data_IF_316334244265
#
_entry.id   IF_316334244265
#
_cell.length_a   1.000
_cell.length_b   1.000
_cell.length_c   1.000
_cell.angle_alpha   90.00
_cell.angle_beta   90.00
_cell.angle_gamma   90.00
#
_symmetry.space_group_name_H-M   'P 1'
#
loop_
_entity.id
_entity.type
_entity.pdbx_description
1 polymer ?
#
# COMPACT_ATOMS: atom_id res chain seq x y z
N UNK A 1 18.06 -43.42 17.23
CA UNK A 1 17.83 -43.03 16.38
C UNK A 1 16.47 -42.39 15.39
N UNK A 2 15.85 -42.14 16.34
CA UNK A 2 14.39 -42.27 15.99
C UNK A 2 13.46 -41.31 15.84
N UNK A 3 14.20 -40.04 16.53
CA UNK A 3 13.39 -38.54 16.58
C UNK A 3 13.38 -37.76 14.87
N UNK A 4 14.83 -38.03 14.31
CA UNK A 4 15.06 -38.11 12.79
C UNK A 4 13.74 -38.72 12.27
N UNK A 5 12.99 -39.50 11.97
CA UNK A 5 11.71 -40.08 11.46
C UNK A 5 10.87 -39.23 11.72
N UNK A 6 10.52 -38.60 13.11
CA UNK A 6 9.66 -37.28 13.38
C UNK A 6 10.13 -36.06 12.91
N UNK A 7 11.35 -36.05 13.05
CA UNK A 7 11.82 -34.24 12.33
C UNK A 7 11.66 -34.38 10.83
N UNK A 8 11.92 -35.17 10.25
CA UNK A 8 12.14 -35.31 8.70
C UNK A 8 10.50 -34.58 8.36
N UNK A 9 9.65 -35.26 8.78
CA UNK A 9 8.07 -34.83 8.38
C UNK A 9 7.29 -33.29 8.60
N UNK A 10 8.21 -33.05 9.87
CA UNK A 10 7.59 -31.57 10.27
C UNK A 10 8.35 -31.06 9.97
N UNK A 11 9.74 -31.03 9.70
CA UNK A 11 10.38 -29.77 8.91
C UNK A 11 9.86 -29.88 7.56
N UNK A 12 9.52 -30.89 6.66
CA UNK A 12 8.60 -30.77 5.56
C UNK A 12 7.82 -30.04 5.11
N UNK A 13 6.51 -30.20 6.65
CA UNK A 13 5.65 -29.37 6.54
C UNK A 13 5.66 -27.85 6.93
N UNK A 14 6.33 -27.11 7.94
CA UNK A 14 7.02 -26.00 8.25
C UNK A 14 7.36 -25.57 6.94
N UNK A 15 8.61 -26.07 6.48
CA UNK A 15 9.00 -25.65 4.62
C UNK A 15 7.81 -25.61 4.05
N UNK A 16 6.75 -26.24 3.20
CA UNK A 16 5.35 -26.12 2.87
C UNK A 16 4.83 -25.38 3.73
N UNK A 17 4.68 -25.21 4.58
CA UNK A 17 3.79 -23.91 4.84
C UNK A 17 4.58 -22.63 4.63
N UNK A 18 5.59 -22.42 5.02
CA UNK A 18 6.29 -21.14 4.85
C UNK A 18 6.26 -20.31 3.40
N UNK A 19 6.55 -21.56 2.12
CA UNK A 19 6.65 -21.53 0.95
C UNK A 19 5.02 -20.89 0.69
N UNK A 20 3.74 -21.47 1.05
CA UNK A 20 2.57 -21.39 0.58
C UNK A 20 2.50 -19.79 1.37
N UNK A 21 2.91 -19.67 2.58
CA UNK A 21 2.75 -17.80 3.50
C UNK A 21 3.46 -16.92 2.52
N UNK A 22 4.92 -17.54 1.77
CA UNK A 22 4.95 -16.31 1.04
C UNK A 22 4.32 -15.94 -0.12
N UNK A 23 3.95 -16.81 -0.76
CA UNK A 23 3.64 -17.22 -2.41
C UNK A 23 2.20 -16.24 -1.71
N UNK A 24 1.09 -16.45 -0.80
CA UNK A 24 0.63 -15.76 -0.54
C UNK A 24 0.24 -14.54 0.07
N UNK A 25 1.55 -14.00 0.74
CA UNK A 25 2.25 -12.96 1.01
C UNK A 25 2.39 -11.92 -0.35
N UNK A 26 3.13 -12.61 -1.26
CA UNK A 26 3.40 -11.74 -2.91
C UNK A 26 2.34 -11.30 -3.19
N UNK A 27 0.93 -12.96 -3.41
CA UNK A 27 0.29 -12.31 -3.88
C UNK A 27 -1.06 -10.99 -3.60
N UNK A 28 -0.74 -10.95 -2.24
CA UNK A 28 -1.48 -10.08 -1.27
C UNK A 28 -1.49 -8.66 -1.48
N UNK A 29 -0.43 -8.52 -2.51
CA UNK A 29 0.00 -7.24 -2.84
C UNK A 29 0.08 -6.32 -1.62
N UNK A 30 0.72 -6.78 -0.64
CA UNK A 30 1.25 -5.95 0.97
C UNK A 30 2.27 -5.05 0.14
N UNK A 31 2.69 -5.15 -0.62
CA UNK A 31 4.52 -4.30 -1.22
C UNK A 31 3.34 -2.57 -2.11
N UNK A 32 2.26 -3.15 -2.35
CA UNK A 32 1.19 -2.12 -3.07
C UNK A 32 0.98 -0.76 -1.89
N UNK A 33 0.75 -0.56 -0.75
CA UNK A 33 0.44 0.19 0.46
C UNK A 33 1.80 0.59 1.08
N UNK A 34 3.25 0.81 0.03
CA UNK A 34 4.07 1.37 0.65
C UNK A 34 4.26 2.63 0.42
N UNK A 35 3.26 2.88 -0.71
CA UNK A 35 3.44 3.88 -1.36
C UNK A 35 2.62 5.19 -0.91
N UNK A 36 1.78 4.37 -0.38
CA UNK A 36 0.67 5.44 0.47
C UNK A 36 1.00 6.59 1.64
N UNK A 37 1.69 6.55 2.85
CA UNK A 37 2.41 7.20 3.67
C UNK A 37 3.20 8.51 3.11
N UNK A 38 3.37 8.49 2.29
CA UNK A 38 4.62 8.96 1.97
C UNK A 38 4.07 10.70 1.12
N UNK A 39 3.39 10.14 0.94
CA UNK A 39 1.80 11.87 0.42
C UNK A 39 0.83 12.72 1.29
N UNK A 40 1.12 12.00 2.26
CA UNK A 40 0.22 12.42 3.56
C UNK A 40 0.70 13.07 4.05
N UNK A 41 2.42 12.94 4.67
CA UNK A 41 2.96 13.87 5.21
C UNK A 41 3.82 15.18 4.74
N UNK A 42 3.59 15.38 3.67
CA UNK A 42 3.87 16.30 3.14
C UNK A 42 2.55 17.38 2.20
N UNK A 43 1.16 17.07 2.41
CA UNK A 43 0.49 17.77 2.02
C UNK A 43 -0.61 17.63 3.01
N UNK A 44 -1.05 17.36 4.08
CA UNK A 44 -1.77 17.14 5.17
C UNK A 44 -1.78 18.52 6.21
N UNK A 45 -0.51 19.17 6.33
CA UNK A 45 -0.22 20.41 6.61
C UNK A 45 -0.93 21.89 6.09
N UNK A 46 -0.95 21.59 4.64
CA UNK A 46 -1.19 22.61 3.83
C UNK A 46 -2.58 22.81 3.59
N UNK A 47 -3.40 21.88 3.70
CA UNK A 47 -4.72 21.95 3.66
C UNK A 47 -5.84 23.22 4.62
N UNK A 48 -5.01 23.00 6.06
CA UNK A 48 -5.26 23.79 6.93
C UNK A 48 -5.32 25.23 6.73
N UNK A 49 -4.60 24.97 6.15
CA UNK A 49 -3.71 27.08 6.34
C UNK A 49 -4.11 27.61 4.78
N UNK A 50 -5.26 26.86 3.52
CA UNK A 50 -5.56 27.23 2.75
C UNK A 50 -6.90 28.42 3.61
N UNK A 51 -7.48 29.62 3.72
CA UNK A 51 -8.90 29.98 3.31
C UNK A 51 -9.32 29.50 2.70
N UNK A 52 -10.61 29.54 3.52
CA UNK A 52 -12.21 29.05 2.36
C UNK A 52 -12.23 30.10 1.24
N UNK A 53 -11.78 30.72 1.21
CA UNK A 53 -12.01 31.99 0.00
C UNK A 53 -11.02 32.02 -1.12
N UNK A 54 -9.77 30.75 -1.18
CA UNK A 54 -9.30 30.63 -1.83
C UNK A 54 -9.35 29.02 -2.44
N UNK A 55 -10.42 28.32 -1.80
CA UNK A 55 -10.51 26.93 -2.24
C UNK A 55 -11.52 26.86 -3.36
N UNK A 56 -12.67 27.95 -3.24
CA UNK A 56 -13.81 28.06 -4.01
C UNK A 56 -13.06 28.86 -5.78
N UNK A 57 -12.06 29.29 -5.32
CA UNK A 57 -11.21 30.08 -6.41
C UNK A 57 -10.56 29.20 -7.10
N UNK A 58 -9.95 27.93 -6.84
CA UNK A 58 -8.99 27.13 -7.32
C UNK A 58 -9.62 26.61 -8.13
N UNK A 59 -11.07 25.83 -7.77
CA UNK A 59 -11.90 24.94 -8.01
C UNK A 59 -12.68 25.41 -9.97
N UNK A 60 -12.70 26.58 -9.61
CA UNK A 60 -13.64 27.70 -10.93
C UNK A 60 -12.20 27.93 -11.88
N UNK A 61 -10.91 27.92 -11.33
CA UNK A 61 -9.90 28.11 -13.01
C UNK A 61 -9.97 26.46 -13.47
N UNK A 62 -9.76 25.64 -13.22
CA UNK A 62 -9.45 24.41 -13.70
C UNK A 62 -10.58 23.97 -14.77
N UNK A 63 -11.84 24.54 -14.74
CA UNK A 63 -13.05 24.21 -15.25
C UNK A 63 -13.28 24.76 -16.56
N UNK A 64 -11.96 25.69 -16.72
CA UNK A 64 -12.48 26.90 -18.29
C UNK A 64 -11.16 26.27 -18.92
N UNK A 65 -10.16 25.51 -18.61
CA UNK A 65 -8.94 25.06 -19.34
C UNK A 65 -9.42 23.82 -20.17
N UNK A 66 -10.17 23.02 -20.34
CA UNK A 66 -10.67 21.84 -21.08
C UNK A 66 -11.99 22.16 -22.24
N UNK A 67 -11.47 23.74 -23.39
CA UNK A 67 -12.23 23.18 -24.18
C UNK A 67 -11.40 22.89 -25.48
N UNK A 68 -11.75 21.61 -25.71
CA UNK A 68 -11.00 21.05 -27.33
C UNK A 68 -11.90 22.09 -28.37
N UNK A 69 -10.88 22.75 -29.12
CA UNK A 69 -11.06 23.45 -30.68
C UNK A 69 -10.99 21.66 -31.35
#
# INVERSE_FOLDING_TARGET
>A
MDIIFLLIPIAIILVSFAIWAFFYSVNSGQFEDLESPAHSILFEDDDHLIPDDLKDKAKDKNSDEHKPE
#
